data_IF_707747484543
#
_entry.id   IF_707747484543
#
_cell.length_a   1.000
_cell.length_b   1.000
_cell.length_c   1.000
_cell.angle_alpha   90.00
_cell.angle_beta   90.00
_cell.angle_gamma   90.00
#
_symmetry.space_group_name_H-M   'P 1'
#
loop_
_entity.id
_entity.type
_entity.pdbx_description
1 polymer ?
#
# COMPACT_ATOMS: atom_id res chain seq x y z
N UNK A 1 -19.44 -1.41 16.64
CA UNK A 1 -17.96 -1.00 15.87
C UNK A 1 -16.61 -1.76 16.65
N UNK A 2 -15.72 -2.50 15.94
CA UNK A 2 -14.91 -2.79 16.77
C UNK A 2 -13.67 -2.11 16.96
N UNK A 3 -12.93 -1.74 18.30
CA UNK A 3 -12.06 -1.15 18.33
C UNK A 3 -11.08 -1.07 17.44
N UNK A 4 -9.84 -0.36 17.25
CA UNK A 4 -8.78 -0.96 16.34
C UNK A 4 -7.55 -0.34 17.09
N UNK A 5 -6.42 -1.12 17.58
CA UNK A 5 -5.51 -0.68 18.47
C UNK A 5 -4.57 0.31 17.55
N UNK A 6 -3.74 1.21 18.36
CA UNK A 6 -2.96 2.08 17.23
C UNK A 6 -1.63 1.92 17.34
N UNK A 7 -0.52 2.21 16.48
CA UNK A 7 0.57 1.76 16.28
C UNK A 7 1.27 1.91 17.69
N UNK A 8 2.45 0.93 17.11
CA UNK A 8 3.92 1.03 18.04
C UNK A 8 3.99 2.77 18.36
N UNK A 9 4.01 3.34 19.29
CA UNK A 9 4.38 5.02 19.42
C UNK A 9 5.59 5.08 19.86
N UNK A 10 6.75 3.99 20.12
CA UNK A 10 7.92 4.38 20.25
C UNK A 10 8.78 3.83 18.97
N UNK A 11 8.94 4.05 17.99
CA UNK A 11 9.19 4.15 16.35
C UNK A 11 10.48 3.73 16.89
N UNK A 12 11.31 2.64 16.42
CA UNK A 12 12.92 1.90 16.77
C UNK A 12 13.85 2.88 15.55
N UNK A 13 14.98 3.44 15.64
CA UNK A 13 15.66 3.39 14.40
C UNK A 13 15.90 2.09 13.75
N UNK A 14 16.16 1.90 12.41
CA UNK A 14 15.98 0.42 12.03
C UNK A 14 17.80 0.29 12.10
N UNK A 15 18.25 -0.68 12.12
CA UNK A 15 19.41 -0.83 12.08
C UNK A 15 20.18 -0.78 10.34
N UNK A 16 18.84 -1.36 9.57
CA UNK A 16 19.22 -1.16 7.96
C UNK A 16 18.94 0.43 7.76
N UNK A 17 19.85 0.78 6.92
CA UNK A 17 20.10 2.63 6.48
C UNK A 17 19.09 2.21 4.94
N UNK A 18 18.04 2.76 4.81
CA UNK A 18 17.63 2.62 4.08
C UNK A 18 18.73 3.80 2.93
N UNK A 19 17.96 3.79 1.44
CA UNK A 19 18.80 4.55 0.55
C UNK A 19 18.13 6.12 0.49
N UNK A 20 18.96 7.17 -0.15
CA UNK A 20 18.33 8.27 -0.07
C UNK A 20 16.93 8.22 -1.35
N UNK A 21 16.13 9.18 -1.17
CA UNK A 21 14.86 8.94 -1.55
C UNK A 21 14.07 7.67 -1.86
N UNK A 22 14.04 7.41 -0.64
CA UNK A 22 13.08 6.01 -0.20
C UNK A 22 11.74 6.01 0.04
N UNK A 23 10.96 5.10 -0.58
CA UNK A 23 9.78 5.22 -0.53
C UNK A 23 9.00 5.06 0.56
N UNK A 24 7.69 5.25 1.34
CA UNK A 24 7.04 4.03 2.16
C UNK A 24 5.54 4.38 1.27
N UNK A 25 5.41 3.38 0.17
CA UNK A 25 4.13 2.92 -0.70
C UNK A 25 2.83 2.78 0.08
N UNK A 26 2.68 2.52 1.50
CA UNK A 26 1.30 2.30 2.22
C UNK A 26 1.58 2.73 3.85
N UNK A 27 1.01 3.96 3.98
CA UNK A 27 0.08 4.42 5.15
C UNK A 27 -0.70 4.54 4.99
N UNK A 28 -1.42 5.24 6.42
CA UNK A 28 -2.97 6.13 6.43
C UNK A 28 -3.24 6.57 7.75
N UNK A 29 -3.82 7.66 7.29
CA UNK A 29 -4.37 9.07 8.29
C UNK A 29 -5.60 8.31 8.56
N UNK A 30 -5.27 8.58 10.17
CA UNK A 30 -6.63 8.36 11.12
C UNK A 30 -7.09 9.76 11.79
N UNK A 31 -8.05 10.66 11.32
CA UNK A 31 -8.29 11.61 12.33
C UNK A 31 -7.46 12.79 11.84
N UNK A 32 -7.62 13.56 12.91
CA UNK A 32 -8.29 13.97 14.06
C UNK A 32 -9.91 14.11 13.46
N UNK A 33 -10.53 13.13 14.51
CA UNK A 33 -11.62 12.61 14.16
C UNK A 33 -12.52 13.90 14.58
N UNK A 34 -12.30 15.06 15.50
CA UNK A 34 -12.94 16.26 15.46
C UNK A 34 -13.42 16.75 14.12
N UNK A 35 -12.20 16.75 13.32
CA UNK A 35 -11.95 18.12 12.09
C UNK A 35 -12.60 16.71 10.29
N UNK A 36 -12.06 15.51 10.99
CA UNK A 36 -12.00 14.43 10.25
C UNK A 36 -13.05 13.31 10.50
N UNK A 37 -14.82 13.62 10.83
CA UNK A 37 -14.93 12.05 11.18
C UNK A 37 -14.66 10.79 10.25
N UNK A 38 -15.09 9.86 11.26
CA UNK A 38 -15.24 8.26 10.76
C UNK A 38 -16.54 8.14 9.71
N UNK A 39 -16.30 7.39 8.94
CA UNK A 39 -17.55 6.87 8.21
C UNK A 39 -18.30 6.49 8.98
N UNK A 40 -20.04 6.08 8.88
CA UNK A 40 -21.23 5.71 9.79
C UNK A 40 -20.98 4.58 9.51
N UNK A 41 -20.34 3.81 7.56
CA UNK A 41 -19.98 2.41 7.43
C UNK A 41 -18.95 1.71 7.64
N UNK A 42 -17.85 2.77 8.95
CA UNK A 42 -16.81 1.60 8.92
C UNK A 42 -16.97 0.35 9.61
N UNK A 43 -16.61 -0.47 9.43
CA UNK A 43 -16.51 -1.51 10.18
C UNK A 43 -15.40 -1.35 11.21
N UNK A 44 -14.54 -0.98 11.51
CA UNK A 44 -13.14 -0.76 11.89
C UNK A 44 -13.18 0.78 12.70
N UNK A 45 -12.94 1.17 14.19
CA UNK A 45 -12.40 2.46 14.65
C UNK A 45 -11.15 2.64 15.22
N UNK A 46 -10.32 3.30 14.55
CA UNK A 46 -9.28 3.47 14.75
C UNK A 46 -9.12 4.64 15.83
N UNK A 47 -8.24 4.91 16.36
CA UNK A 47 -7.68 5.79 17.35
C UNK A 47 -6.70 7.09 16.22
N UNK A 48 -6.76 8.30 16.61
CA UNK A 48 -5.97 9.40 15.75
C UNK A 48 -4.70 9.21 15.47
N UNK A 49 -4.50 9.11 14.64
CA UNK A 49 -2.92 8.97 13.73
C UNK A 49 -2.89 10.25 12.75
N UNK A 50 -2.47 10.70 13.08
CA UNK A 50 -2.16 11.77 12.24
C UNK A 50 -1.12 11.83 11.46
N UNK A 51 -1.04 13.39 10.40
CA UNK A 51 -0.18 13.47 9.64
C UNK A 51 1.60 13.81 10.44
N UNK A 52 1.70 14.34 11.45
CA UNK A 52 2.57 14.73 11.88
C UNK A 52 3.41 13.63 12.47
N UNK A 53 3.06 12.41 13.35
CA UNK A 53 3.22 11.60 13.71
C UNK A 53 3.41 10.50 12.53
N UNK A 54 3.01 10.31 11.43
CA UNK A 54 3.51 10.20 10.07
C UNK A 54 4.86 10.45 9.85
N UNK A 55 4.72 12.12 9.91
CA UNK A 55 6.29 12.48 9.65
C UNK A 55 7.06 12.45 10.17
N UNK A 56 7.12 11.99 11.98
CA UNK A 56 7.90 11.65 12.40
C UNK A 56 8.30 10.53 12.49
N UNK A 57 7.94 9.51 12.32
CA UNK A 57 7.91 8.07 11.88
C UNK A 57 8.42 7.53 10.82
N UNK A 58 8.60 8.46 9.40
CA UNK A 58 9.18 8.94 8.35
C UNK A 58 10.95 8.99 8.59
N UNK A 59 11.09 10.22 9.21
CA UNK A 59 12.24 10.67 9.73
C UNK A 59 13.33 9.81 10.39
N UNK A 60 12.13 9.04 11.31
CA UNK A 60 13.07 7.62 12.32
C UNK A 60 13.35 6.69 11.60
N UNK A 61 12.83 6.74 10.50
CA UNK A 61 12.78 5.04 9.70
C UNK A 61 14.09 5.77 8.41
N UNK A 62 14.54 7.42 8.19
CA UNK A 62 14.99 7.33 7.37
C UNK A 62 14.61 7.46 5.42
N UNK A 63 13.04 7.95 5.50
CA UNK A 63 12.56 7.77 4.27
C UNK A 63 12.10 9.10 4.04
N UNK A 64 12.35 9.52 2.59
CA UNK A 64 12.07 10.86 2.26
C UNK A 64 10.91 11.15 1.11
N UNK A 65 10.15 9.88 1.28
CA UNK A 65 8.85 9.98 0.48
C UNK A 65 7.98 9.44 0.96
N UNK A 66 6.59 9.36 0.76
CA UNK A 66 5.36 8.52 1.34
C UNK A 66 4.41 8.71 0.32
N UNK A 67 3.33 7.46 0.31
CA UNK A 67 2.21 7.45 -0.20
C UNK A 67 1.29 7.19 0.59
N UNK A 68 0.01 8.25 0.83
CA UNK A 68 -0.84 7.71 1.63
C UNK A 68 -1.88 7.04 1.08
N UNK A 69 -2.97 5.93 1.28
CA UNK A 69 -3.43 5.00 1.62
C UNK A 69 -5.24 5.34 1.77
N UNK A 70 -5.93 6.01 1.13
CA UNK A 70 -7.65 6.11 1.78
C UNK A 70 -7.81 5.15 2.71
N UNK A 71 -7.60 5.71 4.53
CA UNK A 71 -8.15 4.81 5.06
C UNK A 71 -9.33 3.94 5.07
N UNK A 72 -9.68 2.97 5.51
CA UNK A 72 -11.04 2.36 5.38
C UNK A 72 -11.67 2.93 6.38
N UNK A 73 -11.51 3.52 7.40
CA UNK A 73 -12.35 3.97 8.96
C UNK A 73 -13.06 5.65 7.94
N UNK A 74 -12.49 5.84 7.09
CA UNK A 74 -12.95 7.36 6.66
C UNK A 74 -13.87 6.92 4.81
N UNK A 75 -14.24 5.91 4.83
CA UNK A 75 -14.74 5.46 3.20
C UNK A 75 -14.38 6.24 1.82
N UNK A 76 -15.36 6.94 1.34
CA UNK A 76 -14.97 7.48 0.37
C UNK A 76 -14.34 8.66 0.01
N UNK A 77 -14.73 9.44 1.84
CA UNK A 77 -14.47 10.51 2.25
C UNK A 77 -12.82 10.92 2.30
N UNK A 78 -11.97 11.53 1.21
CA UNK A 78 -10.86 11.43 1.00
C UNK A 78 -9.70 13.02 1.91
N UNK A 79 -10.79 13.65 2.59
CA UNK A 79 -10.44 14.67 2.95
C UNK A 79 -9.34 14.57 4.22
N UNK A 80 -9.50 13.71 4.70
CA UNK A 80 -8.62 13.80 5.74
C UNK A 80 -6.90 13.39 5.37
N UNK A 81 -6.54 12.63 4.36
CA UNK A 81 -5.50 11.49 3.26
C UNK A 81 -5.11 13.23 2.79
N UNK A 82 -6.31 13.94 1.81
CA UNK A 82 -5.69 15.39 1.26
C UNK A 82 -4.93 15.79 2.41
N UNK A 83 -5.56 16.40 3.10
CA UNK A 83 -5.19 17.47 4.35
C UNK A 83 -3.37 16.95 4.39
N UNK A 84 -3.38 15.71 5.13
CA UNK A 84 -1.95 15.18 5.36
C UNK A 84 -1.06 15.13 4.46
N UNK A 85 -1.82 15.04 3.03
CA UNK A 85 -1.11 15.34 1.37
C UNK A 85 -0.22 16.79 1.47
N UNK A 86 -1.26 17.55 1.49
CA UNK A 86 -0.83 19.06 1.76
C UNK A 86 -0.03 19.78 2.86
N UNK A 87 -0.27 19.15 3.79
CA UNK A 87 0.64 19.70 4.74
C UNK A 87 2.39 19.13 5.00
N UNK A 88 2.02 17.61 4.26
CA UNK A 88 3.50 16.86 4.10
C UNK A 88 4.30 17.61 3.07
N UNK A 89 3.40 18.57 2.25
CA UNK A 89 4.06 18.56 0.74
C UNK A 89 3.78 17.44 -0.62
N UNK A 90 5.12 17.90 -1.04
CA UNK A 90 4.95 17.46 -2.76
C UNK A 90 6.06 15.95 -3.04
N UNK A 91 6.34 15.62 -1.30
CA UNK A 91 7.23 13.99 -0.87
C UNK A 91 5.88 13.02 -0.87
N UNK A 92 4.73 13.89 -0.62
CA UNK A 92 3.59 12.44 -0.14
C UNK A 92 2.67 12.35 -1.55
N UNK A 93 2.12 11.46 -2.25
CA UNK A 93 1.17 10.95 -2.82
C UNK A 93 0.00 10.27 -2.35
N UNK A 94 -1.38 10.17 -3.18
CA UNK A 94 -2.00 9.75 -2.69
C UNK A 94 -3.04 8.49 -3.34
N UNK A 95 -3.71 7.76 -3.04
CA UNK A 95 -4.21 6.46 -3.27
C UNK A 95 -6.16 6.67 -3.13
N UNK A 96 -6.72 7.22 -3.64
CA UNK A 96 -8.25 7.57 -3.42
C UNK A 96 -8.76 6.69 -3.04
N UNK A 97 -9.87 6.70 -2.43
CA UNK A 97 -11.24 5.96 -2.89
C UNK A 97 -12.10 6.59 -3.59
N UNK A 98 -12.58 6.69 -4.38
CA UNK A 98 -13.98 7.15 -5.14
C UNK A 98 -14.81 6.07 -5.74
N UNK A 99 -16.37 6.38 -6.05
CA UNK A 99 -17.15 5.59 -6.31
C UNK A 99 -16.76 5.88 -7.91
N UNK A 100 -16.99 4.88 -8.75
CA UNK A 100 -17.09 4.78 -11.13
C UNK A 100 -17.82 6.24 -11.35
N UNK A 101 -17.82 6.53 -12.09
CA UNK A 101 -18.43 7.98 -12.82
C UNK A 101 -17.73 9.12 -12.08
N UNK A 102 -17.12 8.91 -10.86
CA UNK A 102 -16.66 10.75 -10.26
C UNK A 102 -16.39 11.56 -11.88
N UNK A 103 -16.62 12.87 -11.27
CA UNK A 103 -16.95 13.94 -12.69
C UNK A 103 -15.49 13.80 -13.17
N UNK A 104 -14.69 13.82 -14.19
CA UNK A 104 -13.39 13.96 -14.58
C UNK A 104 -12.93 15.35 -14.12
N UNK A 105 -13.37 16.62 -13.80
CA UNK A 105 -12.65 18.02 -13.36
C UNK A 105 -12.31 16.79 -11.89
N UNK A 106 -12.86 16.52 -11.20
CA UNK A 106 -13.09 15.87 -10.05
C UNK A 106 -11.74 14.94 -9.62
N UNK A 107 -11.25 14.02 -10.67
CA UNK A 107 -10.43 13.36 -10.41
C UNK A 107 -8.75 14.20 -11.04
N UNK A 108 -9.52 15.11 -12.38
CA UNK A 108 -8.34 16.02 -12.40
C UNK A 108 -7.84 16.95 -11.00
N UNK A 109 -8.85 17.35 -10.20
CA UNK A 109 -8.25 18.32 -9.16
C UNK A 109 -7.58 17.40 -8.11
N UNK A 110 -8.01 16.22 -8.11
CA UNK A 110 -6.98 15.05 -7.25
C UNK A 110 -6.09 14.54 -7.42
N UNK A 111 -5.64 14.57 -8.96
CA UNK A 111 -4.21 14.96 -9.64
C UNK A 111 -3.48 15.44 -9.27
N UNK A 112 -3.62 16.85 -9.35
CA UNK A 112 -2.75 18.22 -9.22
C UNK A 112 -2.67 18.30 -7.36
N UNK A 113 -3.82 17.61 -6.71
CA UNK A 113 -3.11 17.60 -4.91
C UNK A 113 -2.47 16.58 -5.09
N UNK A 114 -1.59 15.26 -6.25
CA UNK A 114 -0.87 14.13 -6.24
C UNK A 114 -1.54 13.21 -6.11
N UNK A 115 -2.53 12.49 -6.03
CA UNK A 115 -3.13 11.48 -5.99
C UNK A 115 -3.04 10.91 -7.16
N UNK A 116 -2.80 9.24 -7.72
CA UNK A 116 -2.39 8.50 -8.41
C UNK A 116 -2.76 7.31 -8.74
N UNK A 117 -3.73 6.59 -7.91
CA UNK A 117 -4.64 5.41 -7.64
C UNK A 117 -6.25 5.80 -7.36
N UNK A 118 -6.47 4.81 -7.95
CA UNK A 118 -7.95 4.20 -7.03
C UNK A 118 -7.76 2.72 -5.86
N UNK A 119 -8.19 3.50 -4.92
CA UNK A 119 -8.39 1.55 -3.82
C UNK A 119 -9.69 1.10 -3.92
N UNK A 120 -9.21 -0.30 -4.15
CA UNK A 120 -10.77 -1.46 -3.81
C UNK A 120 -10.41 -1.98 -3.20
N UNK A 121 -11.35 -2.53 -2.53
CA UNK A 121 -10.98 -3.83 -1.07
C UNK A 121 -12.34 -4.30 -1.28
N UNK A 122 -11.98 -5.51 -0.41
CA UNK A 122 -13.20 -6.58 -0.39
C UNK A 122 -13.15 -6.97 1.48
N UNK A 123 -12.32 -5.98 1.90
CA UNK A 123 -11.87 -6.27 3.70
C UNK A 123 -12.77 -5.44 4.62
N UNK A 124 -12.67 -4.19 3.86
CA UNK A 124 -13.14 -2.55 4.33
C UNK A 124 -14.68 -2.85 4.05
N UNK A 125 -15.82 -1.97 4.88
CA UNK A 125 -16.78 -1.67 4.31
C UNK A 125 -16.51 -0.26 3.60
N UNK A 126 -17.57 0.20 3.30
CA UNK A 126 -18.12 1.81 2.64
C UNK A 126 -16.90 2.17 1.41
N UNK A 127 -16.35 1.06 1.38
CA UNK A 127 -15.40 1.11 0.04
C UNK A 127 -15.85 0.65 -1.48
N UNK A 128 -15.31 0.38 -2.55
CA UNK A 128 -15.56 -0.13 -3.76
C UNK A 128 -15.23 -1.05 -3.62
N UNK A 129 -15.51 -2.54 -4.61
CA UNK A 129 -15.89 -3.57 -4.20
C UNK A 129 -15.31 -3.92 -5.79
N UNK A 130 -14.90 -5.20 -6.20
CA UNK A 130 -14.19 -5.88 -7.25
C UNK A 130 -15.47 -5.96 -8.47
N UNK A 131 -16.46 -5.52 -8.04
CA UNK A 131 -17.76 -5.88 -8.87
C UNK A 131 -17.76 -4.80 -10.25
N UNK A 132 -17.13 -3.64 -9.55
CA UNK A 132 -16.73 -2.47 -10.37
C UNK A 132 -15.45 -2.04 -11.21
N UNK A 133 -14.59 -3.20 -11.12
CA UNK A 133 -13.08 -3.08 -11.81
C UNK A 133 -13.04 -2.72 -13.06
N UNK A 134 -13.64 -3.10 -13.97
CA UNK A 134 -13.07 -2.97 -15.36
C UNK A 134 -13.20 -1.12 -15.37
N UNK A 135 -14.83 -0.34 -14.74
CA UNK A 135 -15.24 0.84 -14.92
C UNK A 135 -14.21 1.77 -13.95
N UNK A 136 -13.84 1.39 -13.22
CA UNK A 136 -12.46 1.95 -12.49
C UNK A 136 -11.23 2.08 -13.32
N UNK A 137 -10.80 0.71 -14.11
CA UNK A 137 -10.09 0.36 -14.69
C UNK A 137 -9.35 1.51 -15.52
N UNK A 138 -10.91 1.95 -16.48
CA UNK A 138 -10.70 2.13 -17.37
C UNK A 138 -10.92 3.69 -17.34
N UNK A 139 -11.19 4.23 -16.14
CA UNK A 139 -11.12 5.96 -15.39
C UNK A 139 -9.15 6.16 -15.12
N UNK A 140 -8.70 5.11 -14.52
CA UNK A 140 -7.39 5.17 -13.58
C UNK A 140 -6.34 5.06 -15.20
N UNK A 141 -6.77 4.30 -16.13
CA UNK A 141 -6.14 4.22 -17.72
C UNK A 141 -6.40 6.03 -18.12
N UNK A 142 -7.47 6.37 -18.08
CA UNK A 142 -7.65 8.34 -18.67
C UNK A 142 -6.64 8.28 -17.84
N UNK A 143 -6.75 8.72 -16.66
CA UNK A 143 -5.66 9.41 -15.64
C UNK A 143 -4.15 9.25 -15.78
N UNK A 144 -4.09 7.76 -16.06
CA UNK A 144 -2.77 8.08 -15.70
C UNK A 144 -2.15 7.27 -14.81
N UNK A 145 -3.67 6.52 -14.05
CA UNK A 145 -3.31 6.29 -12.44
C UNK A 145 -3.07 4.73 -12.53
N UNK A 146 -3.06 4.17 -11.48
CA UNK A 146 -3.21 2.48 -11.06
C UNK A 146 -4.23 2.45 -10.56
N UNK A 147 -4.85 0.74 -10.14
CA UNK A 147 -5.79 0.44 -8.99
C UNK A 147 -4.62 -0.14 -8.02
N UNK A 148 -4.57 -0.02 -6.56
CA UNK A 148 -4.61 -0.61 -6.02
C UNK A 148 -5.50 -1.94 -5.16
N UNK A 149 -5.85 -3.01 -5.34
CA UNK A 149 -6.47 -4.16 -4.93
C UNK A 149 -5.76 -4.88 -3.63
N UNK A 150 -7.09 -4.34 -2.92
CA UNK A 150 -6.53 -5.23 -1.42
C UNK A 150 -7.60 -6.45 -1.27
N UNK A 151 -7.63 -7.53 -1.20
CA UNK A 151 -8.41 -8.71 -1.47
C UNK A 151 -8.53 -9.40 0.39
N UNK A 152 -9.42 -10.00 0.36
CA UNK A 152 -10.28 -10.41 2.06
C UNK A 152 -9.58 -11.89 1.92
N UNK A 153 -9.37 -12.63 0.72
CA UNK A 153 -8.52 -13.92 0.54
C UNK A 153 -8.09 -14.22 -0.58
N UNK A 154 -6.86 -14.79 -0.52
CA UNK A 154 -6.43 -15.40 -1.77
C UNK A 154 -6.68 -15.80 -3.11
N UNK A 155 -7.83 -16.52 -2.50
CA UNK A 155 -8.99 -17.12 -3.50
C UNK A 155 -10.35 -16.42 -4.67
N UNK A 156 -10.09 -14.92 -3.80
CA UNK A 156 -10.33 -13.82 -4.62
C UNK A 156 -9.77 -13.43 -6.03
N UNK A 157 -8.18 -13.27 -5.91
CA UNK A 157 -7.31 -13.30 -6.91
C UNK A 157 -7.84 -13.74 -8.03
N UNK A 158 -7.80 -15.71 -7.73
CA UNK A 158 -8.12 -16.30 -8.63
C UNK A 158 -9.03 -16.02 -9.34
N UNK A 159 -10.24 -15.85 -8.82
CA UNK A 159 -11.89 -15.73 -9.33
C UNK A 159 -11.78 -14.53 -10.11
N UNK A 160 -11.15 -13.18 -9.96
CA UNK A 160 -10.56 -12.40 -10.62
C UNK A 160 -9.63 -12.06 -12.24
N UNK A 161 -9.06 -12.92 -12.31
CA UNK A 161 -7.33 -13.12 -13.01
C UNK A 161 -7.53 -12.53 -14.24
N UNK A 162 -8.36 -13.63 -14.66
CA UNK A 162 -8.81 -13.26 -16.09
C UNK A 162 -8.88 -11.61 -16.35
N UNK A 163 -10.32 -10.90 -15.53
CA UNK A 163 -10.55 -9.61 -15.51
C UNK A 163 -9.18 -9.09 -15.58
N UNK A 164 -8.09 -9.06 -14.62
CA UNK A 164 -6.97 -8.44 -14.41
C UNK A 164 -6.28 -8.62 -15.52
N UNK A 165 -6.00 -9.67 -16.33
CA UNK A 165 -5.42 -9.94 -17.41
C UNK A 165 -5.59 -9.00 -18.65
N UNK A 166 -6.75 -8.37 -18.98
CA UNK A 166 -7.34 -8.07 -19.83
C UNK A 166 -7.53 -6.52 -19.75
N UNK A 167 -7.18 -5.64 -18.25
CA UNK A 167 -6.88 -4.12 -18.26
C UNK A 167 -5.80 -3.59 -19.00
N UNK A 168 -5.71 -2.80 -19.22
CA UNK A 168 -5.11 -1.62 -19.58
C UNK A 168 -3.96 -0.72 -18.84
N UNK A 169 -4.87 -0.43 -17.42
CA UNK A 169 -4.17 0.27 -16.19
C UNK A 169 -2.70 -0.62 -15.62
N UNK A 170 -2.01 -0.24 -14.93
CA UNK A 170 -1.28 -0.64 -13.97
C UNK A 170 -2.41 -1.17 -12.94
N UNK A 171 -2.49 -2.43 -12.13
CA UNK A 171 -1.99 -2.31 -10.93
C UNK A 171 -1.68 -3.05 -10.07
N UNK A 172 -1.50 -3.08 -8.90
CA UNK A 172 -1.01 -2.91 -7.13
C UNK A 172 -2.00 -4.00 -6.30
N UNK A 173 -1.38 -5.44 -5.88
CA UNK A 173 -1.28 -6.39 -5.65
C UNK A 173 -0.96 -5.98 -4.06
N UNK A 174 -2.02 -5.80 -2.74
CA UNK A 174 -1.74 -5.18 -2.23
C UNK A 174 -1.35 -6.69 -1.29
N UNK A 175 -0.50 -6.49 -0.21
CA UNK A 175 0.32 -7.50 1.16
C UNK A 175 0.26 -8.86 -0.04
N UNK A 176 1.13 -8.87 -0.58
CA UNK A 176 1.34 -10.03 -1.75
C UNK A 176 -0.32 -11.01 -1.93
N UNK A 177 -1.08 -10.05 -2.35
CA UNK A 177 -2.36 -10.51 -2.55
C UNK A 177 -2.73 -11.41 -1.45
N UNK A 178 -2.66 -11.04 0.00
CA UNK A 178 -2.97 -11.74 1.08
C UNK A 178 -2.78 -13.19 1.30
N UNK A 179 -1.32 -13.95 0.44
CA UNK A 179 -1.45 -15.05 0.70
C UNK A 179 -0.74 -15.50 2.15
N UNK A 180 -1.18 -16.43 2.56
CA UNK A 180 -0.54 -16.67 3.53
C UNK A 180 0.52 -18.23 3.89
N UNK A 181 1.65 -17.38 4.44
CA UNK A 181 2.29 -18.55 4.58
C UNK A 181 2.32 -20.03 4.52
N UNK A 182 1.16 -20.68 5.30
CA UNK A 182 0.66 -21.67 5.08
C UNK A 182 0.00 -22.18 3.59
N UNK A 183 -0.56 -21.30 2.90
CA UNK A 183 -0.64 -21.88 1.83
C UNK A 183 0.19 -22.07 1.03
N UNK A 184 1.24 -21.10 0.78
CA UNK A 184 3.12 -21.58 0.30
C UNK A 184 3.01 -21.09 -1.03
N UNK A 185 4.38 -21.22 -1.66
CA UNK A 185 4.47 -21.32 -3.32
C UNK A 185 3.73 -21.91 -4.02
N UNK A 186 3.44 -23.53 -3.72
CA UNK A 186 2.17 -23.69 -4.78
C UNK A 186 0.98 -24.00 -4.66
N UNK A 187 0.39 -22.93 -4.00
CA UNK A 187 -0.75 -22.38 -4.47
C UNK A 187 -1.64 -21.98 -5.36
N UNK A 188 -2.64 -22.06 -5.61
CA UNK A 188 -3.46 -21.29 -6.80
C UNK A 188 -3.48 -20.15 -6.93
N UNK A 189 -3.45 -19.31 -5.78
CA UNK A 189 -3.37 -17.84 -5.78
C UNK A 189 -1.45 -17.28 -5.80
N UNK A 190 -0.69 -18.48 -5.43
CA UNK A 190 0.62 -17.65 -6.26
C UNK A 190 0.89 -18.14 -7.18
N UNK A 191 0.64 -19.32 -7.93
CA UNK A 191 0.46 -19.35 -9.64
C UNK A 191 0.38 -18.46 -9.99
N UNK A 192 -1.03 -17.42 -9.46
CA UNK A 192 -1.63 -16.86 -10.54
C UNK A 192 -1.08 -15.44 -10.09
N UNK A 193 -0.58 -15.18 -9.09
CA UNK A 193 0.29 -13.91 -8.61
C UNK A 193 1.31 -13.59 -9.50
N UNK A 194 2.26 -14.91 -9.87
CA UNK A 194 3.52 -15.14 -10.66
C UNK A 194 2.82 -14.99 -12.19
N UNK A 195 1.71 -15.74 -12.75
CA UNK A 195 0.79 -15.27 -13.96
C UNK A 195 0.62 -14.10 -14.81
N UNK A 196 0.29 -13.30 -13.62
CA UNK A 196 -0.01 -11.61 -13.72
C UNK A 196 1.39 -10.88 -13.81
N UNK A 197 2.34 -11.16 -13.07
CA UNK A 197 3.53 -10.63 -13.07
C UNK A 197 4.25 -10.95 -14.65
N UNK A 198 4.38 -11.69 -15.31
CA UNK A 198 4.68 -12.17 -16.58
C UNK A 198 3.80 -11.04 -17.58
N UNK A 199 2.91 -10.28 -17.35
CA UNK A 199 1.81 -8.69 -17.71
C UNK A 199 3.13 -7.54 -17.02
N UNK A 200 3.02 -6.84 -17.97
CA UNK A 200 3.51 -5.49 -17.70
C UNK A 200 2.50 -4.62 -17.13
N UNK A 201 1.57 -4.87 -16.15
CA UNK A 201 0.47 -4.28 -15.69
C UNK A 201 0.73 -4.31 -13.99
N UNK A 202 1.16 -5.75 -13.78
CA UNK A 202 0.89 -6.17 -12.43
C UNK A 202 2.08 -5.39 -11.70
N UNK A 203 1.72 -4.76 -10.30
CA UNK A 203 2.67 -4.75 -9.12
C UNK A 203 2.14 -5.23 -8.23
N UNK A 204 3.46 -5.87 -6.89
CA UNK A 204 3.44 -6.31 -5.55
C UNK A 204 3.60 -4.93 -4.95
N UNK A 205 3.19 -5.33 -3.53
CA UNK A 205 3.53 -4.83 -2.66
C UNK A 205 3.83 -5.70 -1.63
N UNK A 206 4.94 -5.45 -1.19
CA UNK A 206 5.81 -6.16 0.26
C UNK A 206 5.26 -5.14 1.54
N UNK A 207 4.02 -5.22 1.88
CA UNK A 207 3.74 -4.19 2.91
C UNK A 207 2.75 -5.25 3.89
N UNK A 208 2.94 -5.13 5.00
CA UNK A 208 1.85 -6.02 5.92
C UNK A 208 2.02 -7.37 6.00
N UNK A 209 3.35 -7.95 5.52
CA UNK A 209 3.41 -9.53 5.60
C UNK A 209 3.45 -10.05 6.89
N UNK A 210 3.55 -9.54 8.13
CA UNK A 210 3.74 -9.70 9.55
C UNK A 210 2.51 -10.81 9.91
N UNK A 211 0.60 -9.95 9.18
CA UNK A 211 0.05 -10.20 9.38
C UNK A 211 -0.55 -12.17 8.52
N UNK A 212 0.52 -11.84 8.12
CA UNK A 212 0.21 -13.97 6.65
C UNK A 212 1.08 -14.76 7.01
N UNK A 213 2.21 -14.33 7.98
CA UNK A 213 2.61 -15.43 8.95
C UNK A 213 2.60 -16.08 9.73
N UNK A 214 2.46 -17.45 9.92
CA UNK A 214 2.61 -18.15 11.13
C UNK A 214 3.84 -18.00 12.12
N UNK A 215 4.59 -17.46 11.95
CA UNK A 215 5.83 -17.76 12.20
C UNK A 215 6.13 -16.11 13.47
N UNK A 216 6.85 -16.47 14.26
CA UNK A 216 6.87 -15.13 15.00
C UNK A 216 7.99 -14.22 14.34
N UNK A 217 8.38 -12.99 14.55
CA UNK A 217 9.63 -11.89 13.71
C UNK A 217 10.88 -13.40 13.92
N UNK A 218 11.46 -13.28 12.99
CA UNK A 218 11.21 -12.33 11.33
C UNK A 218 10.62 -12.79 10.73
N UNK A 219 9.10 -13.45 10.55
CA UNK A 219 8.45 -14.34 9.61
C UNK A 219 9.14 -14.82 8.64
N UNK A 220 10.04 -15.73 8.87
CA UNK A 220 10.90 -16.60 8.06
C UNK A 220 9.83 -17.39 7.13
N UNK A 221 8.84 -17.78 7.37
CA UNK A 221 7.69 -18.61 6.80
C UNK A 221 7.59 -18.07 5.73
N UNK A 222 7.18 -16.46 5.23
CA UNK A 222 7.02 -15.69 4.29
C UNK A 222 7.98 -16.05 3.40
N UNK A 223 9.55 -15.99 3.61
CA UNK A 223 10.45 -15.95 2.70
C UNK A 223 10.66 -16.29 1.13
N UNK A 224 9.91 -17.55 0.94
CA UNK A 224 10.06 -18.38 0.12
C UNK A 224 9.35 -17.82 -1.12
N UNK A 225 8.05 -16.83 -0.79
CA UNK A 225 6.68 -16.54 -1.40
C UNK A 225 7.74 -15.11 -2.05
N UNK A 226 8.00 -14.38 -0.90
CA UNK A 226 8.56 -13.01 -1.44
C UNK A 226 9.74 -13.34 -2.36
N UNK A 227 10.95 -13.99 -1.98
CA UNK A 227 12.38 -14.41 -2.93
C UNK A 227 11.83 -14.72 -4.13
N UNK A 228 10.58 -15.22 -4.24
CA UNK A 228 10.50 -15.44 -5.40
C UNK A 228 9.32 -14.63 -6.37
N UNK A 229 8.88 -14.17 -5.76
CA UNK A 229 7.99 -12.70 -6.61
C UNK A 229 9.05 -11.39 -6.95
N UNK A 230 10.39 -11.85 -6.04
CA UNK A 230 11.06 -10.13 -6.33
C UNK A 230 12.12 -11.19 -7.23
N UNK A 231 12.51 -12.66 -7.34
CA UNK A 231 13.45 -12.89 -8.38
C UNK A 231 12.58 -13.05 -9.69
N UNK A 232 11.71 -12.98 -9.96
CA UNK A 232 10.53 -12.70 -10.83
C UNK A 232 10.83 -11.71 -11.65
N UNK A 233 10.38 -10.24 -10.96
CA UNK A 233 10.14 -8.92 -11.59
C UNK A 233 10.65 -8.07 -10.21
N UNK A 234 12.04 -7.26 -10.29
CA UNK A 234 12.54 -7.00 -9.39
C UNK A 234 11.53 -5.43 -9.51
N UNK A 235 11.68 -4.78 -10.59
CA UNK A 235 10.89 -3.91 -11.22
C UNK A 235 9.95 -3.80 -11.21
N UNK A 236 8.86 -4.70 -10.94
CA UNK A 236 7.42 -4.36 -10.16
C UNK A 236 7.24 -4.63 -8.49
N UNK A 237 8.54 -4.58 -7.87
CA UNK A 237 8.05 -4.61 -6.30
C UNK A 237 7.90 -3.28 -5.79
N UNK A 238 7.50 -3.04 -5.10
CA UNK A 238 7.11 -1.82 -4.09
C UNK A 238 7.16 -2.11 -2.61
N UNK A 239 7.45 -1.63 -1.55
CA UNK A 239 7.49 -1.75 -0.13
C UNK A 239 6.40 -0.63 0.67
N UNK A 240 5.91 -1.07 1.85
CA UNK A 240 4.90 -0.25 2.56
C UNK A 240 5.01 -0.69 3.79
N UNK A 241 5.58 0.39 4.90
CA UNK A 241 5.06 -0.01 6.45
C UNK A 241 3.54 -0.54 6.94
N UNK A 242 2.64 -0.23 6.27
CA UNK A 242 1.15 -0.23 6.53
C UNK A 242 0.42 0.30 7.86
N UNK A 243 1.81 1.59 8.05
CA UNK A 243 1.67 2.30 9.47
C UNK A 243 -0.11 2.78 9.31
N UNK A 244 -1.04 2.75 10.34
CA UNK A 244 -0.67 2.85 11.67
C UNK A 244 -1.31 1.30 11.75
N UNK A 245 -1.22 0.62 10.95
CA UNK A 245 -1.65 -1.13 11.04
C UNK A 245 -3.07 -1.35 11.40
N UNK A 246 -4.32 -0.73 10.67
CA UNK A 246 -5.40 -0.96 11.12
C UNK A 246 -6.00 -2.22 10.77
N UNK A 247 -6.96 -2.84 12.02
CA UNK A 247 -7.39 -4.02 11.86
C UNK A 247 -6.64 -5.19 12.40
N UNK A 248 -5.06 -4.69 12.35
CA UNK A 248 -4.16 -5.41 13.31
C UNK A 248 -4.34 -5.84 14.83
N UNK A 249 -4.30 -7.25 14.69
CA UNK A 249 -5.11 -8.02 16.47
C UNK A 249 -4.46 -8.76 17.08
N UNK A 250 -2.94 -8.85 16.35
CA UNK A 250 -2.02 -9.76 17.03
C UNK A 250 -0.71 -8.17 17.97
N UNK A 251 0.15 -8.46 18.39
CA UNK A 251 1.33 -8.03 19.04
C UNK A 251 1.76 -7.19 17.61
N UNK A 252 1.78 -5.84 17.75
CA UNK A 252 2.05 -4.20 17.02
C UNK A 252 3.07 -4.57 16.99
N UNK A 253 3.44 -4.72 15.28
CA UNK A 253 4.95 -4.20 14.54
C UNK A 253 5.38 -3.23 15.08
N UNK A 254 6.77 -2.83 15.39
CA UNK A 254 7.39 -1.93 15.29
C UNK A 254 7.77 -1.35 13.67
N UNK A 255 7.77 0.09 13.85
CA UNK A 255 7.71 -0.06 12.15
C UNK A 255 9.73 -0.05 12.03
N UNK A 256 10.44 0.24 13.01
CA UNK A 256 11.80 0.09 12.74
C UNK A 256 12.35 -1.51 12.54
N UNK A 257 11.35 -2.46 13.28
CA UNK A 257 11.87 -3.76 12.91
C UNK A 257 11.35 -4.24 11.53
N UNK A 258 10.48 -3.58 11.17
CA UNK A 258 9.76 -3.69 9.71
C UNK A 258 10.81 -3.76 8.40
N UNK A 259 11.19 -2.21 8.84
CA UNK A 259 12.66 -1.72 7.87
C UNK A 259 13.72 -2.53 7.97
N UNK A 260 14.00 -3.01 8.93
CA UNK A 260 15.00 -4.24 9.22
C UNK A 260 14.61 -5.89 8.72
N UNK A 261 13.40 -6.01 8.37
CA UNK A 261 13.49 -7.22 7.42
C UNK A 261 13.78 -6.64 5.55
N UNK A 262 13.66 -5.65 5.60
CA UNK A 262 14.08 -5.35 4.03
C UNK A 262 15.50 -6.37 3.41
N UNK A 263 16.58 -6.34 4.26
CA UNK A 263 17.43 -7.39 3.76
C UNK A 263 17.43 -8.44 3.74
N UNK A 264 16.56 -8.64 4.32
CA UNK A 264 16.00 -10.18 4.36
C UNK A 264 15.25 -10.66 2.87
N UNK A 265 14.23 -10.13 3.03
CA UNK A 265 13.04 -10.26 1.82
C UNK A 265 13.97 -9.75 0.27
N UNK A 266 14.92 -8.81 0.15
CA UNK A 266 15.56 -8.15 -1.08
C UNK A 266 17.06 -8.34 -0.55
N UNK A 267 17.83 -9.42 -0.88
CA UNK A 267 19.44 -9.51 -0.54
C UNK A 267 20.02 -8.86 -1.21
N UNK A 268 19.75 -8.67 -2.82
CA UNK A 268 20.53 -7.67 -3.84
C UNK A 268 20.54 -6.53 -3.37
N UNK A 269 21.39 -5.69 -3.25
CA UNK A 269 21.32 -4.16 -3.35
C UNK A 269 20.59 -2.95 -4.06
N UNK A 270 20.92 -3.50 -5.83
CA UNK A 270 20.19 -3.07 -6.98
C UNK A 270 18.51 -3.10 -6.54
N UNK A 271 18.36 -4.47 -6.15
CA UNK A 271 17.09 -4.79 -6.02
C UNK A 271 15.98 -3.88 -4.74
N UNK A 272 17.23 -4.06 -3.69
CA UNK A 272 16.42 -2.79 -2.65
C UNK A 272 16.63 -1.58 -3.24
N UNK A 273 17.25 -1.04 -4.11
CA UNK A 273 17.25 0.69 -4.64
C UNK A 273 15.83 0.36 -5.22
N UNK A 274 15.53 -0.46 -6.42
CA UNK A 274 14.43 -0.69 -6.82
C UNK A 274 13.05 -0.33 -6.40
N UNK A 275 13.02 -1.23 -5.33
CA UNK A 275 12.03 -1.62 -4.31
C UNK A 275 11.53 -0.36 -3.39
N UNK A 276 12.85 0.36 -3.48
CA UNK A 276 12.66 1.09 -2.10
C UNK A 276 12.25 3.23 -3.41
N UNK A 277 12.81 3.43 -4.36
CA UNK A 277 13.31 4.82 -4.72
C UNK A 277 12.90 4.45 -6.22
N UNK A 278 13.38 3.51 -7.11
CA UNK A 278 12.85 3.81 -8.30
C UNK A 278 11.69 3.26 -9.13
N UNK A 279 11.05 2.12 -8.04
CA UNK A 279 9.79 1.54 -8.27
C UNK A 279 8.69 2.68 -8.16
N UNK A 280 8.77 3.04 -6.80
CA UNK A 280 7.86 3.89 -6.37
C UNK A 280 7.78 5.27 -7.32
N UNK A 281 9.06 5.43 -7.66
CA UNK A 281 9.36 7.15 -8.57
C UNK A 281 8.69 6.99 -10.05
N UNK A 282 8.74 5.56 -10.60
CA UNK A 282 7.89 5.19 -11.71
C UNK A 282 6.59 5.08 -11.52
N UNK A 283 5.96 4.18 -10.35
CA UNK A 283 4.53 4.25 -10.42
C UNK A 283 3.55 5.33 -9.81
N UNK A 284 4.51 6.51 -9.23
CA UNK A 284 3.94 7.24 -8.37
C UNK A 284 4.20 8.94 -9.20
N UNK A 285 5.19 8.94 -9.80
CA UNK A 285 5.18 10.25 -10.77
C UNK A 285 6.08 11.03 -9.62
N UNK A 286 6.96 10.61 -8.96
CA UNK A 286 7.75 11.47 -7.92
C UNK A 286 8.64 12.45 -8.92
N UNK A 287 8.61 13.83 -8.43
CA UNK A 287 9.96 15.15 -9.27
C UNK A 287 11.55 14.16 -9.22
N UNK A 288 12.26 13.70 -9.79
CA UNK A 288 13.40 13.82 -9.81
C UNK A 288 14.31 15.06 -8.87
N UNK A 289 13.62 16.00 -9.08
CA UNK A 289 14.04 17.45 -8.53
C UNK A 289 14.51 17.60 -6.45
N UNK A 290 13.34 16.61 -6.49
CA UNK A 290 12.81 16.84 -4.76
C UNK A 290 13.88 15.74 -4.52
N UNK A 291 14.48 14.85 -4.65
CA UNK A 291 15.60 14.38 -3.88
C UNK A 291 16.63 15.23 -3.95
N UNK A 292 16.96 14.96 -1.80
CA UNK A 292 18.63 15.82 -1.47
C UNK A 292 19.38 15.01 -2.69
N UNK A 293 20.58 16.00 -3.32
CA UNK A 293 21.22 15.72 -3.70
C UNK A 293 22.59 15.14 -2.83
#
# INVERSE_FOLDING_TARGET
>A
MQACQGPARATRKPAFIVPPGSCDCHAHIFGPRQRFPFSPHRSYTPEDCTADQYRDMLATLGFDRGVLVQGGAHGTDNTAMLDAMERLGPRIKGIAVLPPGTPLREREALHLKGVRGFRMSTVVSGGVGFDQLEALAAEAEEMGWHLLLHFHRSEELVAVADRLRRLRCHYVLDHLARIRAEEGTASAAFGTVLSLLETDRCWIKLASLYRLSGKPYPHADMLPMIHRVVAARPDRMIWGSNWPHPIHTGPMPNDGDLVDLIPLWVPDAGHRRQLLVDNPQALYGFDRRTLPG
#
